data_IF_330165885735
#
_entry.id   IF_330165885735
#
_cell.length_a   1.000
_cell.length_b   1.000
_cell.length_c   1.000
_cell.angle_alpha   90.00
_cell.angle_beta   90.00
_cell.angle_gamma   90.00
#
_symmetry.space_group_name_H-M   'P 1'
#
loop_
_entity.id
_entity.type
_entity.pdbx_description
1 polymer ?
#
# COMPACT_ATOMS: atom_id res chain seq x y z
N UNK A 1 32.28 -13.32 -5.34
CA UNK A 1 31.38 -12.01 -5.13
C UNK A 1 30.79 -11.69 -6.14
N UNK A 2 29.88 -11.14 -5.86
CA UNK A 2 28.56 -10.74 -7.03
C UNK A 2 29.15 -9.56 -7.20
N UNK A 3 28.86 -9.17 -8.67
CA UNK A 3 29.42 -7.61 -9.07
C UNK A 3 27.84 -6.93 -9.62
N UNK A 4 27.18 -6.04 -8.61
CA UNK A 4 25.76 -5.58 -8.95
C UNK A 4 26.61 -4.01 -9.74
N UNK A 5 26.26 -3.66 -10.75
CA UNK A 5 26.33 -3.00 -11.60
C UNK A 5 24.85 -2.03 -12.20
N UNK A 6 24.80 -0.80 -11.91
CA UNK A 6 23.54 -0.53 -12.64
C UNK A 6 23.93 -0.31 -14.49
N UNK A 7 23.29 -0.77 -15.37
CA UNK A 7 23.26 -0.90 -16.63
C UNK A 7 22.45 0.24 -17.38
N UNK A 8 22.74 0.53 -18.66
CA UNK A 8 22.00 1.67 -19.57
C UNK A 8 20.91 0.03 -20.07
N UNK A 9 19.51 0.37 -19.29
CA UNK A 9 18.72 -0.52 -20.23
C UNK A 9 18.20 -0.40 -21.48
N UNK A 10 18.15 1.00 -22.07
CA UNK A 10 17.81 1.02 -23.08
C UNK A 10 19.24 0.31 -24.31
N UNK A 11 20.38 0.33 -23.82
CA UNK A 11 21.20 -0.68 -25.21
C UNK A 11 21.99 -2.08 -23.89
N UNK A 12 21.21 -3.17 -23.36
CA UNK A 12 22.07 -4.24 -23.24
C UNK A 12 23.11 -4.50 -23.83
N UNK A 13 24.34 -5.31 -24.24
CA UNK A 13 24.85 -5.46 -24.91
C UNK A 13 25.59 -6.63 -24.03
N UNK A 14 26.52 -8.31 -24.65
CA UNK A 14 26.53 -8.90 -24.34
C UNK A 14 28.57 -8.59 -24.38
N UNK A 15 28.51 -7.64 -24.95
CA UNK A 15 30.38 -7.20 -25.02
C UNK A 15 30.51 -6.16 -23.96
N UNK A 16 29.49 -5.94 -22.88
CA UNK A 16 29.54 -5.22 -21.98
C UNK A 16 29.78 -6.37 -20.60
N UNK A 17 29.96 -7.73 -20.66
CA UNK A 17 29.91 -8.90 -20.11
C UNK A 17 29.32 -9.29 -19.72
N UNK A 18 27.47 -8.84 -19.41
CA UNK A 18 26.39 -8.60 -19.02
C UNK A 18 26.18 -10.38 -19.47
N UNK A 19 25.56 -11.02 -18.49
CA UNK A 19 24.83 -12.71 -19.08
C UNK A 19 23.72 -12.74 -18.68
N UNK A 20 23.08 -11.93 -17.35
CA UNK A 20 21.44 -11.73 -17.17
C UNK A 20 21.35 -10.32 -16.75
N UNK A 21 20.19 -10.34 -17.06
CA UNK A 21 19.45 -8.81 -16.46
C UNK A 21 18.57 -9.37 -15.62
N UNK A 22 18.96 -8.49 -14.30
CA UNK A 22 17.56 -8.77 -13.12
C UNK A 22 17.10 -7.46 -12.86
N UNK A 23 15.71 -7.15 -13.29
CA UNK A 23 15.19 -5.68 -13.07
C UNK A 23 13.82 -5.64 -12.27
N UNK A 24 14.23 -4.30 -11.16
CA UNK A 24 13.09 -3.82 -11.08
C UNK A 24 12.30 -3.41 -11.76
N UNK A 25 10.68 -3.27 -12.31
CA UNK A 25 10.07 -1.97 -13.17
C UNK A 25 9.16 -0.97 -12.31
N UNK A 26 10.25 -0.04 -12.16
CA UNK A 26 9.15 0.95 -11.42
C UNK A 26 7.99 1.44 -11.65
N UNK A 27 8.11 2.14 -12.60
CA UNK A 27 6.69 2.21 -14.13
C UNK A 27 5.67 1.15 -14.52
N UNK A 28 5.14 0.28 -13.39
CA UNK A 28 4.23 -1.03 -13.78
C UNK A 28 2.95 -0.71 -14.73
N UNK A 29 2.26 0.21 -13.85
CA UNK A 29 1.23 0.73 -14.59
C UNK A 29 0.79 0.50 -16.05
N UNK A 30 1.38 0.32 -16.84
CA UNK A 30 1.85 0.05 -18.28
C UNK A 30 2.79 -0.82 -18.57
N UNK A 31 2.74 -1.94 -19.50
CA UNK A 31 3.07 -2.86 -19.97
C UNK A 31 4.55 -1.99 -20.55
N UNK A 32 4.87 -0.84 -20.98
CA UNK A 32 5.72 -0.43 -22.38
C UNK A 32 7.00 -0.52 -21.58
N UNK A 33 7.26 -0.14 -20.44
CA UNK A 33 8.35 -0.37 -19.77
C UNK A 33 8.86 -1.85 -19.91
N UNK A 34 8.15 -2.42 -19.27
CA UNK A 34 9.29 -4.00 -19.27
C UNK A 34 9.49 -4.50 -20.55
N UNK A 35 7.96 -4.06 -21.40
CA UNK A 35 8.29 -4.66 -23.06
C UNK A 35 9.88 -4.32 -23.15
N UNK A 36 9.59 -3.02 -23.12
CA UNK A 36 10.44 -2.35 -24.22
C UNK A 36 12.48 -2.92 -23.41
N UNK A 37 11.95 -3.01 -21.86
CA UNK A 37 13.23 -3.83 -21.34
C UNK A 37 13.56 -5.10 -22.27
N UNK A 38 12.00 -6.06 -22.15
CA UNK A 38 12.44 -7.47 -22.68
C UNK A 38 12.76 -7.37 -24.61
N UNK A 39 12.47 -7.00 -24.80
CA UNK A 39 12.84 -6.17 -26.24
C UNK A 39 14.12 -5.62 -26.64
N UNK A 40 14.65 -4.92 -25.98
CA UNK A 40 16.49 -4.73 -25.56
C UNK A 40 17.18 -5.93 -25.35
N UNK A 41 16.72 -7.02 -24.14
CA UNK A 41 17.17 -8.10 -23.91
C UNK A 41 17.09 -9.33 -24.88
N UNK A 42 15.99 -9.46 -25.32
CA UNK A 42 16.03 -10.32 -26.64
C UNK A 42 16.79 -9.71 -27.53
N UNK A 43 16.83 -8.71 -28.40
CA UNK A 43 17.92 -8.15 -29.45
C UNK A 43 18.95 -8.41 -29.14
N UNK A 44 20.08 -8.49 -27.83
CA UNK A 44 21.22 -8.84 -27.37
C UNK A 44 21.48 -10.42 -26.90
N UNK A 45 20.78 -10.93 -26.98
CA UNK A 45 20.17 -12.45 -26.79
C UNK A 45 20.55 -12.76 -25.09
N UNK A 46 20.56 -11.63 -23.84
CA UNK A 46 20.69 -11.90 -22.70
C UNK A 46 19.07 -12.33 -21.97
N UNK A 47 19.30 -13.11 -21.21
CA UNK A 47 18.14 -13.74 -20.30
C UNK A 47 17.47 -12.55 -19.70
N UNK A 48 16.52 -12.25 -19.07
CA UNK A 48 15.82 -11.17 -18.34
C UNK A 48 15.09 -11.60 -17.38
N UNK A 49 15.75 -11.86 -15.88
CA UNK A 49 14.51 -12.05 -14.82
C UNK A 49 13.97 -10.51 -13.70
N UNK A 50 12.75 -10.31 -14.23
CA UNK A 50 11.81 -9.31 -13.43
C UNK A 50 11.62 -9.82 -11.98
N UNK A 51 11.68 -8.53 -11.25
CA UNK A 51 11.41 -8.48 -10.09
C UNK A 51 10.50 -7.77 -8.82
N UNK A 52 9.79 -8.14 -8.21
CA UNK A 52 8.93 -7.32 -7.15
C UNK A 52 7.51 -6.53 -7.39
N UNK A 53 7.67 -5.89 -8.34
CA UNK A 53 6.46 -5.15 -8.88
C UNK A 53 6.10 -6.04 -10.04
N UNK A 54 4.92 -6.84 -10.04
CA UNK A 54 4.03 -6.96 -11.16
C UNK A 54 3.24 -6.50 -12.50
N UNK A 55 3.50 -6.88 -13.63
CA UNK A 55 3.02 -6.21 -14.83
C UNK A 55 2.19 -7.71 -15.66
N UNK A 56 1.88 -6.88 -16.71
CA UNK A 56 1.61 -7.61 -17.82
C UNK A 56 1.83 -9.22 -18.48
N UNK A 57 1.18 -10.16 -18.07
CA UNK A 57 2.03 -11.57 -18.33
C UNK A 57 2.64 -11.28 -19.96
N UNK A 58 1.56 -10.93 -20.70
CA UNK A 58 2.38 -10.74 -22.40
C UNK A 58 3.71 -10.07 -22.53
N UNK A 59 4.31 -9.70 -21.63
CA UNK A 59 5.95 -8.78 -21.86
C UNK A 59 6.61 -10.78 -21.23
N UNK A 60 6.35 -11.23 -20.70
CA UNK A 60 6.97 -12.79 -20.39
C UNK A 60 6.78 -13.91 -21.51
N UNK A 61 5.47 -13.52 -22.42
CA UNK A 61 5.64 -14.41 -23.45
C UNK A 61 6.12 -14.22 -24.32
N UNK A 62 6.22 -12.60 -24.52
CA UNK A 62 7.01 -12.02 -25.82
C UNK A 62 8.66 -12.75 -25.95
N UNK A 63 9.04 -13.31 -25.03
CA UNK A 63 10.46 -13.11 -24.57
C UNK A 63 10.81 -14.91 -23.93
N UNK A 64 11.06 -15.80 -24.59
CA UNK A 64 11.31 -16.73 -23.79
C UNK A 64 12.16 -16.95 -22.30
N UNK A 65 13.61 -16.62 -22.76
CA UNK A 65 14.53 -16.59 -21.75
C UNK A 65 14.05 -14.93 -20.75
N UNK A 66 13.05 -14.84 -20.45
CA UNK A 66 12.46 -13.86 -19.35
C UNK A 66 11.33 -14.78 -18.65
N UNK A 67 11.76 -14.19 -17.12
CA UNK A 67 11.01 -14.69 -15.96
C UNK A 67 10.39 -13.91 -14.82
N UNK A 68 9.72 -13.82 -14.09
CA UNK A 68 9.10 -12.94 -13.44
C UNK A 68 8.90 -13.51 -11.78
N UNK A 69 9.88 -12.90 -10.35
CA UNK A 69 9.66 -13.25 -9.27
C UNK A 69 9.10 -12.53 -8.37
N UNK A 70 7.97 -12.99 -8.14
CA UNK A 70 7.65 -11.71 -7.11
C UNK A 70 5.99 -12.49 -6.26
N UNK A 71 5.11 -11.68 -5.62
CA UNK A 71 4.25 -12.16 -4.66
C UNK A 71 3.01 -12.05 -5.48
N UNK A 72 2.04 -12.76 -5.53
CA UNK A 72 0.43 -12.33 -5.47
C UNK A 72 0.33 -10.66 -5.56
N UNK A 73 -0.18 -10.09 -6.32
CA UNK A 73 -0.64 -8.47 -5.43
C UNK A 73 -1.59 -8.26 -4.98
N UNK A 74 -2.56 -9.67 -4.91
CA UNK A 74 -3.70 -9.47 -3.82
C UNK A 74 -3.60 -9.75 -2.23
N UNK A 75 -2.58 -10.91 -2.13
CA UNK A 75 -1.92 -11.18 -0.85
C UNK A 75 -1.86 -10.22 0.11
N UNK A 76 -0.98 -9.36 -0.36
CA UNK A 76 -1.38 -8.32 1.11
C UNK A 76 -2.32 -7.53 1.08
N UNK A 77 -3.07 -7.23 0.15
CA UNK A 77 -4.69 -7.13 0.38
C UNK A 77 -5.28 -7.75 1.32
N UNK A 78 -5.74 -8.60 1.38
CA UNK A 78 -6.46 -9.95 2.09
C UNK A 78 -5.59 -10.12 3.00
N UNK A 79 -4.83 -10.09 3.23
CA UNK A 79 -3.81 -10.23 4.83
C UNK A 79 -3.94 -8.75 5.91
N UNK A 80 -4.01 -7.64 4.91
CA UNK A 80 -4.20 -6.17 6.11
C UNK A 80 -6.01 -6.44 5.89
N UNK A 81 -7.05 -6.34 4.95
CA UNK A 81 -7.74 -6.44 4.99
C UNK A 81 -8.62 -7.34 6.43
N UNK A 82 -7.89 -8.72 6.23
CA UNK A 82 -8.42 -9.78 7.25
C UNK A 82 -8.15 -9.54 8.90
N UNK A 83 -7.20 -8.80 9.13
CA UNK A 83 -6.04 -8.40 10.53
C UNK A 83 -6.88 -6.66 10.70
N UNK A 84 -7.61 -6.73 9.78
CA UNK A 84 -7.96 -4.92 10.26
C UNK A 84 -9.48 -5.39 10.64
N UNK A 85 -10.21 -6.28 9.99
CA UNK A 85 -11.51 -6.82 10.21
C UNK A 85 -11.64 -7.42 11.90
N UNK A 86 -10.59 -8.51 11.97
CA UNK A 86 -10.71 -9.30 13.17
C UNK A 86 -10.46 -8.03 14.44
N UNK A 87 -9.46 -7.05 14.24
CA UNK A 87 -9.29 -6.23 15.74
C UNK A 87 -10.34 -5.34 15.73
N UNK A 88 -10.83 -4.75 14.79
CA UNK A 88 -12.42 -4.09 14.85
C UNK A 88 -13.30 -5.05 14.81
N UNK A 89 -13.96 -6.35 14.89
CA UNK A 89 -14.85 -7.57 15.46
C UNK A 89 -14.08 -7.52 17.36
N UNK A 90 -13.23 -7.40 17.61
CA UNK A 90 -12.60 -7.62 18.96
C UNK A 90 -12.92 -6.13 19.85
N UNK A 91 -12.54 -4.88 19.18
CA UNK A 91 -12.25 -3.88 19.97
C UNK A 91 -13.33 -2.68 19.20
N UNK A 92 -14.74 -3.25 18.43
CA UNK A 92 -15.85 -2.30 17.57
C UNK A 92 -16.20 -1.33 19.09
N UNK A 93 -16.43 -0.97 19.89
CA UNK A 93 -17.41 -0.14 20.55
C UNK A 93 -15.61 0.73 20.83
N UNK A 94 -14.48 0.18 21.47
CA UNK A 94 -13.81 1.31 21.51
C UNK A 94 -12.76 2.42 20.30
N UNK A 95 -13.06 1.51 18.93
CA UNK A 95 -12.83 2.44 17.69
C UNK A 95 -13.80 3.07 17.39
N UNK A 96 -15.48 2.85 17.62
CA UNK A 96 -16.33 3.63 17.32
C UNK A 96 -16.65 4.70 18.14
N UNK A 97 -15.61 5.84 17.70
CA UNK A 97 -15.48 7.05 18.80
C UNK A 97 -16.57 8.01 19.16
N UNK A 98 -17.06 7.80 18.06
CA UNK A 98 -18.78 8.98 18.41
C UNK A 98 -19.63 8.20 18.52
N UNK A 99 -19.86 7.14 19.06
CA UNK A 99 -21.12 6.56 19.38
C UNK A 99 -21.83 5.91 18.03
N UNK A 100 -21.96 6.11 17.13
CA UNK A 100 -22.90 6.27 15.59
C UNK A 100 -23.03 4.53 15.73
N UNK A 101 -21.84 3.74 15.80
CA UNK A 101 -22.52 1.88 15.19
C UNK A 101 -21.79 1.49 14.69
N UNK A 102 -21.27 2.59 13.69
CA UNK A 102 -20.13 2.35 12.61
C UNK A 102 -18.89 2.74 12.33
N UNK A 103 -17.57 2.47 11.65
CA UNK A 103 -16.65 2.48 11.60
C UNK A 103 -16.16 3.33 10.40
N UNK A 104 -15.86 5.02 10.56
CA UNK A 104 -15.16 5.59 9.06
C UNK A 104 -13.62 4.97 9.30
N UNK A 105 -13.15 4.98 7.86
CA UNK A 105 -12.26 4.70 7.27
C UNK A 105 -11.54 5.92 6.43
N UNK A 106 -10.09 5.73 6.32
CA UNK A 106 -9.67 6.22 4.62
C UNK A 106 -8.96 5.02 4.50
N UNK A 107 -8.30 5.33 3.61
CA UNK A 107 -7.41 4.54 2.63
C UNK A 107 -6.80 5.25 1.92
N UNK A 108 -5.28 5.14 1.77
CA UNK A 108 -4.08 6.15 1.25
C UNK A 108 -4.20 4.56 0.20
N UNK A 109 -3.65 5.54 -0.90
CA UNK A 109 -3.53 4.45 -2.29
C UNK A 109 -2.08 5.30 -2.93
N UNK A 110 -1.30 3.97 -2.99
CA UNK A 110 -0.01 4.38 -3.25
C UNK A 110 -0.08 4.88 -4.88
N UNK A 111 -0.55 4.07 -5.57
CA UNK A 111 -0.04 4.81 -7.25
C UNK A 111 -1.38 4.09 -7.97
N UNK A 112 -1.99 5.32 -8.78
CA UNK A 112 -3.08 4.65 -9.71
C UNK A 112 -2.61 3.69 -10.72
N UNK A 113 -3.17 2.73 -11.26
CA UNK A 113 -3.42 1.36 -12.46
C UNK A 113 -1.83 0.80 -11.61
N UNK A 114 -1.21 0.83 -10.78
CA UNK A 114 -0.34 -0.08 -10.21
C UNK A 114 -0.94 -1.60 -9.57
N UNK A 115 -0.62 -2.95 -9.67
CA UNK A 115 -1.43 -3.94 -9.39
C UNK A 115 -1.67 -4.21 -8.14
N UNK A 116 -0.48 -3.82 -7.51
CA UNK A 116 -0.42 -4.06 -5.76
C UNK A 116 -1.26 -2.68 -5.23
N UNK A 117 -1.24 -1.46 -5.78
CA UNK A 117 -1.83 -0.55 -4.98
C UNK A 117 -3.64 -0.66 -5.30
N UNK A 118 -3.77 -0.94 -6.76
CA UNK A 118 -5.13 -1.87 -6.68
C UNK A 118 -5.83 -2.40 -5.83
N UNK A 119 -5.09 -3.92 -5.71
CA UNK A 119 -5.42 -5.43 -5.42
C UNK A 119 -5.44 -4.93 -3.36
N UNK A 120 -4.23 -3.90 -2.87
CA UNK A 120 -4.06 -3.49 -1.64
C UNK A 120 -5.56 -2.68 -1.21
N UNK A 121 -5.93 -1.71 -2.01
CA UNK A 121 -6.90 -0.69 -1.80
C UNK A 121 -8.27 -1.76 -1.71
N UNK A 122 -8.30 -2.43 -2.68
CA UNK A 122 -9.31 -3.60 -3.24
C UNK A 122 -9.86 -4.13 -1.63
N UNK A 123 -8.82 -5.36 -1.53
CA UNK A 123 -8.96 -6.40 -0.35
C UNK A 123 -8.71 -5.80 0.74
N UNK A 124 -8.28 -4.93 1.23
CA UNK A 124 -7.70 -3.94 2.69
C UNK A 124 -8.95 -3.96 3.12
N UNK A 125 -10.24 -3.38 2.57
CA UNK A 125 -11.75 -2.75 2.60
C UNK A 125 -12.75 -3.87 2.32
N UNK A 126 -12.62 -4.56 1.36
CA UNK A 126 -13.45 -5.81 1.09
C UNK A 126 -13.55 -7.09 2.13
N UNK A 127 -11.94 -7.22 2.26
CA UNK A 127 -12.19 -8.71 3.46
C UNK A 127 -11.93 -7.94 4.83
N UNK A 128 -11.72 -6.71 5.38
CA UNK A 128 -12.10 -6.37 6.36
C UNK A 128 -13.85 -6.04 6.94
N UNK A 129 -14.65 -6.01 5.58
CA UNK A 129 -15.97 -6.00 5.46
C UNK A 129 -16.23 -7.58 5.82
N UNK A 130 -15.92 -8.39 5.28
CA UNK A 130 -16.19 -9.24 5.09
C UNK A 130 -16.04 -10.39 6.15
N UNK A 131 -15.23 -9.94 7.34
CA UNK A 131 -15.05 -10.15 8.59
C UNK A 131 -16.30 -9.57 9.67
N UNK A 132 -16.22 -8.67 9.31
CA UNK A 132 -17.47 -7.73 9.57
C UNK A 132 -19.01 -8.21 9.74
N UNK A 133 -19.27 -8.63 8.70
CA UNK A 133 -20.54 -9.12 8.25
C UNK A 133 -20.56 -10.27 8.71
N UNK A 134 -19.75 -11.30 8.96
CA UNK A 134 -19.79 -12.31 9.69
C UNK A 134 -20.11 -12.35 11.09
N UNK A 135 -19.19 -11.31 11.91
CA UNK A 135 -19.81 -10.89 13.09
C UNK A 135 -20.79 -10.38 13.78
N UNK A 136 -22.05 -9.48 12.47
CA UNK A 136 -22.86 -8.93 12.35
C UNK A 136 -22.71 -7.68 13.00
N UNK A 137 -21.31 -7.30 12.64
CA UNK A 137 -21.01 -5.82 12.44
C UNK A 137 -21.59 -5.28 11.15
N UNK A 138 -21.42 -3.59 11.34
CA UNK A 138 -21.79 -2.82 9.90
C UNK A 138 -20.54 -2.72 9.23
N UNK A 139 -20.79 -2.80 7.85
CA UNK A 139 -19.41 -2.38 6.80
C UNK A 139 -18.83 -0.72 6.93
N UNK A 140 -17.69 -0.80 6.70
CA UNK A 140 -16.85 0.07 6.88
C UNK A 140 -17.22 1.08 6.28
N UNK A 141 -17.33 2.73 6.62
CA UNK A 141 -17.87 3.51 6.12
C UNK A 141 -16.80 5.17 5.88
N UNK A 142 -16.84 5.10 4.06
CA UNK A 142 -15.10 6.24 4.03
C UNK A 142 -15.88 7.46 4.88
N UNK A 143 -14.90 8.09 5.12
CA UNK A 143 -14.73 9.03 5.97
C UNK A 143 -15.66 10.38 5.45
N UNK A 144 -15.74 10.46 3.53
CA UNK A 144 -15.91 11.54 2.99
C UNK A 144 -17.23 10.99 2.16
N UNK A 145 -18.22 11.10 2.24
CA UNK A 145 -19.29 10.41 1.75
C UNK A 145 -19.41 11.09 0.31
N UNK A 146 -18.86 11.96 -0.14
CA UNK A 146 -18.77 12.70 -1.66
C UNK A 146 -17.69 12.09 -2.36
N UNK A 147 -16.65 10.98 -1.38
CA UNK A 147 -15.44 10.85 -2.20
C UNK A 147 -16.21 9.35 -2.78
N UNK A 148 -16.27 9.22 -4.26
CA UNK A 148 -16.90 8.07 -4.72
C UNK A 148 -16.20 6.92 -4.81
N UNK A 149 -15.00 7.45 -4.92
CA UNK A 149 -13.66 6.36 -4.95
C UNK A 149 -13.22 5.66 -4.13
N UNK A 150 -13.52 6.32 -2.73
CA UNK A 150 -13.10 5.92 -1.34
C UNK A 150 -11.65 5.70 -1.23
N UNK A 151 -11.02 6.48 -1.47
CA UNK A 151 -9.36 6.05 -1.31
C UNK A 151 -8.77 7.49 -1.63
N UNK A 152 -7.59 7.70 -1.35
CA UNK A 152 -6.85 8.94 -1.41
C UNK A 152 -5.51 8.50 -1.88
N UNK A 153 -5.00 8.87 -3.18
CA UNK A 153 -4.24 8.59 -4.20
C UNK A 153 -3.05 9.36 -4.43
N UNK A 154 -1.90 9.53 -3.82
CA UNK A 154 -0.59 10.04 -4.17
C UNK A 154 -0.46 10.37 -5.57
N UNK A 155 -0.51 11.41 -5.75
CA UNK A 155 -0.91 12.21 -7.23
C UNK A 155 0.62 11.71 -7.70
N UNK A 156 1.22 11.55 -7.17
CA UNK A 156 3.17 11.26 -7.91
C UNK A 156 2.89 9.92 -8.12
N UNK A 157 2.61 9.24 -7.12
CA UNK A 157 2.81 7.32 -8.05
C UNK A 157 4.15 6.97 -6.83
N UNK A 158 4.51 7.98 -5.88
CA UNK A 158 5.92 7.71 -5.65
C UNK A 158 5.53 6.87 -4.27
N UNK A 159 4.56 6.65 -3.90
CA UNK A 159 3.71 5.82 -2.11
C UNK A 159 4.71 6.48 -1.09
N UNK A 160 4.30 8.01 -1.36
CA UNK A 160 5.14 8.67 -0.47
C UNK A 160 4.51 8.94 1.36
N UNK A 161 5.15 9.05 1.95
CA UNK A 161 4.50 9.30 3.45
C UNK A 161 4.12 10.92 3.54
N UNK A 162 5.00 11.78 2.63
CA UNK A 162 4.44 12.97 2.44
C UNK A 162 3.01 13.35 1.94
N UNK A 163 2.86 12.52 0.91
CA UNK A 163 1.36 12.64 0.11
C UNK A 163 0.04 12.48 1.61
N UNK A 164 0.59 10.67 2.41
CA UNK A 164 -0.08 11.03 3.83
C UNK A 164 -0.16 11.63 4.54
N UNK A 165 0.87 12.54 5.26
CA UNK A 165 1.09 13.45 5.80
C UNK A 165 -0.18 14.41 5.39
N UNK A 166 0.03 14.83 4.34
CA UNK A 166 -0.55 16.15 3.69
C UNK A 166 -2.29 16.01 3.85
N UNK A 167 -2.83 14.78 3.29
CA UNK A 167 -3.92 14.30 3.33
C UNK A 167 -4.82 14.09 4.69
N UNK A 168 -3.90 13.88 5.82
CA UNK A 168 -4.33 13.33 6.71
C UNK A 168 -4.50 14.71 7.84
N UNK A 169 -3.53 15.77 7.38
CA UNK A 169 -3.27 17.00 8.06
C UNK A 169 -4.92 17.72 6.95
N UNK A 170 -5.29 17.25 6.26
CA UNK A 170 -6.36 18.42 5.45
C UNK A 170 -7.67 17.68 6.53
N UNK A 171 -7.81 15.95 6.66
CA UNK A 171 -8.74 15.46 6.90
C UNK A 171 -8.82 16.13 8.38
N UNK A 172 -7.88 15.96 8.94
CA UNK A 172 -8.32 16.32 10.92
C UNK A 172 -8.88 17.47 10.62
N UNK A 173 -8.40 18.47 10.09
CA UNK A 173 -8.86 20.25 9.82
C UNK A 173 -10.34 20.21 10.24
N UNK A 174 -11.17 18.98 9.45
CA UNK A 174 -12.67 18.87 9.61
C UNK A 174 -13.13 17.75 9.66
N UNK A 175 -12.04 16.40 10.00
CA UNK A 175 -12.98 15.45 10.46
C UNK A 175 -12.22 14.62 11.47
N UNK A 176 -12.74 15.34 12.94
CA UNK A 176 -11.73 15.05 13.98
C UNK A 176 -12.72 15.15 15.28
N UNK A 177 -12.41 15.46 16.90
CA UNK A 177 -12.72 14.83 18.01
C UNK A 177 -13.86 15.95 18.50
N UNK A 178 -13.47 17.26 18.18
CA UNK A 178 -14.56 18.59 18.15
C UNK A 178 -15.99 18.60 17.58
N UNK A 179 -15.33 18.03 16.29
CA UNK A 179 -16.71 17.85 15.26
C UNK A 179 -17.56 16.65 15.68
N UNK A 180 -16.86 15.54 16.21
CA UNK A 180 -18.10 14.28 16.56
C UNK A 180 -18.07 13.58 15.13
N UNK A 181 -16.84 13.27 14.45
CA UNK A 181 -16.59 12.93 12.93
C UNK A 181 -15.53 12.15 13.12
N UNK A 182 -14.78 12.12 13.70
CA UNK A 182 -12.85 11.83 13.37
C UNK A 182 -13.25 10.52 13.03
N UNK A 183 -11.64 10.31 11.81
CA UNK A 183 -11.38 9.20 11.04
C UNK A 183 -11.26 8.00 11.72
N UNK A 184 -11.91 6.79 12.51
CA UNK A 184 -11.52 6.05 13.35
C UNK A 184 -10.74 4.82 12.60
N UNK A 185 -10.59 4.52 11.52
CA UNK A 185 -9.53 3.75 11.00
C UNK A 185 -8.29 4.24 9.70
N UNK A 186 -7.65 3.95 9.78
CA UNK A 186 -6.65 4.31 8.67
C UNK A 186 -5.62 2.99 7.94
N UNK A 187 -6.42 2.35 6.37
CA UNK A 187 -5.37 1.45 5.91
C UNK A 187 -4.72 2.43 4.64
N UNK A 188 -3.62 1.82 4.89
CA UNK A 188 -2.19 2.49 3.81
C UNK A 188 -1.75 1.22 2.93
N UNK A 189 -1.47 1.60 1.91
CA UNK A 189 -0.95 0.64 1.24
C UNK A 189 0.51 0.43 1.16
N UNK A 190 1.06 1.16 1.71
CA UNK A 190 2.65 0.69 2.51
C UNK A 190 2.65 1.35 3.66
N UNK A 191 3.61 0.89 4.60
CA UNK A 191 4.03 1.31 5.98
C UNK A 191 4.54 3.00 5.77
N UNK A 192 5.21 3.08 4.47
CA UNK A 192 5.76 4.68 4.44
C UNK A 192 4.20 5.49 4.52
N UNK A 193 3.43 5.77 3.79
CA UNK A 193 1.99 6.42 3.85
C UNK A 193 1.80 6.21 5.09
N UNK A 194 1.34 4.84 6.01
CA UNK A 194 1.07 4.87 7.58
C UNK A 194 1.46 5.34 8.20
N UNK A 195 2.68 5.43 8.28
CA UNK A 195 3.58 6.43 8.96
C UNK A 195 3.37 7.85 8.80
N UNK A 196 3.25 8.26 7.46
CA UNK A 196 3.13 9.54 7.00
C UNK A 196 1.68 9.78 7.99
N UNK A 197 0.14 9.38 7.93
CA UNK A 197 -0.43 9.01 8.53
C UNK A 197 -0.53 9.13 9.89
N UNK A 198 0.64 8.11 10.49
CA UNK A 198 0.54 8.35 12.00
C UNK A 198 1.04 9.83 12.69
N UNK A 199 2.14 10.22 11.17
CA UNK A 199 2.64 11.46 11.92
C UNK A 199 2.11 12.70 12.23
N UNK A 200 0.89 12.73 11.36
CA UNK A 200 -0.35 13.63 11.41
C UNK A 200 -0.62 13.61 12.59
N UNK A 201 -1.93 12.31 12.92
CA UNK A 201 -2.16 11.77 14.19
C UNK A 201 -1.71 12.19 15.25
N UNK A 202 -0.37 12.31 15.26
CA UNK A 202 0.58 12.31 16.18
C UNK A 202 0.53 14.13 16.79
N UNK A 203 0.31 14.38 16.11
CA UNK A 203 0.47 16.50 15.88
C UNK A 203 -0.88 17.13 16.19
N UNK A 204 -1.79 16.06 15.79
CA UNK A 204 -3.00 16.26 16.77
C UNK A 204 -3.61 15.38 18.31
N UNK A 205 -2.13 14.66 18.96
CA UNK A 205 -2.56 14.02 20.02
C UNK A 205 -3.50 12.71 20.00
N UNK A 206 -3.20 12.12 18.73
CA UNK A 206 -3.22 10.72 18.71
C UNK A 206 -1.82 9.81 18.88
N UNK A 207 -1.96 8.73 19.02
CA UNK A 207 -1.29 7.32 18.54
C UNK A 207 0.09 8.10 19.05
N UNK A 208 0.34 8.58 20.28
CA UNK A 208 1.51 8.87 21.16
C UNK A 208 1.77 7.57 21.39
N UNK A 209 3.24 7.17 22.08
CA UNK A 209 3.28 5.98 22.85
C UNK A 209 3.34 6.31 24.16
N UNK A 210 2.45 5.59 24.46
CA UNK A 210 2.10 5.23 25.78
C UNK A 210 0.80 6.24 26.09
N UNK A 211 0.36 7.03 25.42
CA UNK A 211 -0.84 7.47 25.41
C UNK A 211 -2.09 6.73 25.45
N UNK A 212 -3.20 6.92 25.53
CA UNK A 212 -4.22 6.15 25.62
C UNK A 212 -5.41 6.62 24.70
N UNK A 213 -4.95 7.61 23.36
CA UNK A 213 -5.64 7.73 22.65
C UNK A 213 -5.11 7.30 21.15
N UNK A 214 -5.62 6.26 21.20
CA UNK A 214 -5.20 5.57 19.39
C UNK A 214 -6.44 5.22 18.33
N UNK A 215 -5.86 5.25 17.33
CA UNK A 215 -6.67 5.09 15.50
C UNK A 215 -5.56 3.90 14.97
N UNK A 216 -6.67 3.13 14.73
CA UNK A 216 -5.78 1.98 14.49
C UNK A 216 -5.49 2.29 13.01
N UNK A 217 -3.85 2.34 12.55
CA UNK A 217 -3.30 2.16 11.69
C UNK A 217 -2.77 0.80 11.21
N UNK A 218 -3.56 0.80 9.48
CA UNK A 218 -2.68 -0.78 9.19
C UNK A 218 -1.75 0.04 7.80
N UNK A 219 -0.33 -0.85 7.92
CA UNK A 219 0.70 -0.76 6.33
C UNK A 219 0.84 -2.10 5.78
N UNK A 220 1.79 -2.01 4.76
CA UNK A 220 2.41 -2.94 4.28
C UNK A 220 3.48 -2.79 4.10
N UNK A 221 4.78 -3.68 3.81
CA UNK A 221 5.83 -4.31 3.66
C UNK A 221 6.87 -4.87 5.31
N UNK A 222 5.89 -4.58 6.26
CA UNK A 222 7.14 -4.49 7.78
C UNK A 222 8.48 -4.07 7.66
N UNK A 223 8.18 -2.54 7.65
CA UNK A 223 9.49 -1.64 7.54
C UNK A 223 9.89 -2.22 9.32
N UNK A 224 11.52 -1.80 9.13
CA UNK A 224 11.66 -1.80 10.62
C UNK A 224 10.90 -0.63 11.33
N UNK A 225 10.99 0.27 10.87
CA UNK A 225 10.17 2.02 11.59
C UNK A 225 8.75 1.33 11.90
N UNK A 226 8.13 0.49 10.94
CA UNK A 226 6.67 0.42 11.26
C UNK A 226 6.75 -0.64 12.63
N UNK A 227 7.39 -1.35 12.45
CA UNK A 227 7.56 -2.81 13.67
C UNK A 227 7.86 -2.09 14.90
N UNK A 228 8.55 -1.02 15.10
CA UNK A 228 8.92 -0.97 16.20
C UNK A 228 7.60 0.00 16.80
N UNK A 229 7.31 0.58 15.71
CA UNK A 229 5.74 1.28 16.01
C UNK A 229 4.62 0.59 16.87
N UNK A 230 4.33 -0.60 15.93
CA UNK A 230 3.91 -1.44 16.47
C UNK A 230 3.98 -2.11 17.96
N UNK A 231 5.50 -2.12 17.91
CA UNK A 231 6.04 -2.80 19.55
C UNK A 231 5.46 -2.04 20.72
N UNK A 232 5.35 -0.68 19.71
CA UNK A 232 5.51 0.66 21.02
C UNK A 232 4.25 1.24 20.98
N UNK A 233 2.58 0.25 20.66
CA UNK A 233 1.25 0.63 20.65
C UNK A 233 0.87 1.95 20.11
N UNK A 234 2.06 2.19 18.96
CA UNK A 234 1.66 3.76 17.81
C UNK A 234 0.85 3.10 17.10
N UNK A 235 1.02 1.95 16.24
CA UNK A 235 0.47 1.26 14.91
C UNK A 235 0.09 -0.04 15.48
N UNK A 236 -0.92 -0.43 14.51
CA UNK A 236 -2.18 -1.75 15.03
C UNK A 236 -1.32 -2.94 13.67
#
# INVERSE_FOLDING_TARGET
>A
GYQVSVVDLRNPTRSDGYNLLVVNVVENASPDAAQNIADAAKAAGIPVVFFNRDFDVSVLESYEESAFVGTDPAEAGHMQGKAAGEYLVENFDAVDLNGDGKISYVMFKGQEGNPEAEMRTKYGVEDANAVLAEAGKPALEFYDANNTSKYLVDQTGAWSSQAAVDYMNTILGQYNEGNNNMVELVLANNDGMAEGAISALQTAGWNLEGGDKTIPVYGVDAMDSAVQKIDAGIMT
#
